data_IF_839247738480
#
_entry.id   IF_839247738480
#
_cell.length_a   1.000
_cell.length_b   1.000
_cell.length_c   1.000
_cell.angle_alpha   90.00
_cell.angle_beta   90.00
_cell.angle_gamma   90.00
#
_symmetry.space_group_name_H-M   'P 1'
#
loop_
_entity.id
_entity.type
_entity.pdbx_description
1 polymer ?
#
# COMPACT_ATOMS: atom_id res chain seq x y z
N UNK A 1 8.77 -6.89 -3.33
CA UNK A 1 8.04 -7.93 -3.57
C UNK A 1 7.03 -7.75 -4.49
N UNK A 2 6.85 -9.21 -4.92
CA UNK A 2 5.67 -9.68 -5.87
C UNK A 2 5.39 -11.23 -5.43
N UNK A 3 3.90 -11.75 -5.87
CA UNK A 3 3.37 -12.83 -4.98
C UNK A 3 3.03 -13.73 -6.59
N UNK A 4 3.82 -14.49 -6.86
CA UNK A 4 2.84 -15.13 -8.28
C UNK A 4 1.63 -16.05 -8.11
N UNK A 5 1.02 -15.75 -9.00
CA UNK A 5 -0.70 -16.03 -8.67
C UNK A 5 -1.01 -17.48 -8.88
N UNK A 6 0.09 -18.12 -9.82
CA UNK A 6 -0.21 -19.80 -9.98
C UNK A 6 0.44 -20.51 -9.11
N UNK A 7 1.66 -20.23 -8.22
CA UNK A 7 2.00 -20.94 -7.03
C UNK A 7 2.05 -20.03 -5.80
N UNK A 8 1.55 -18.88 -5.82
CA UNK A 8 1.52 -18.52 -4.43
C UNK A 8 2.90 -18.13 -3.95
N UNK A 9 4.03 -18.47 -4.56
CA UNK A 9 5.04 -18.30 -4.20
C UNK A 9 5.16 -16.96 -3.96
N UNK A 10 5.53 -15.80 -2.97
CA UNK A 10 6.12 -14.42 -2.72
C UNK A 10 7.86 -14.42 -3.03
N UNK A 11 8.33 -13.53 -3.48
CA UNK A 11 9.21 -12.95 -3.72
C UNK A 11 9.77 -11.21 -3.88
N UNK A 12 10.39 -11.83 -3.08
CA UNK A 12 11.64 -10.30 -3.11
C UNK A 12 12.55 -9.86 -4.13
N UNK A 13 12.53 -8.28 -4.35
CA UNK A 13 13.35 -8.38 -5.64
C UNK A 13 14.13 -7.21 -5.09
N UNK A 14 15.65 -7.58 -4.73
CA UNK A 14 16.66 -6.56 -4.17
C UNK A 14 16.81 -5.55 -4.51
N UNK A 15 16.63 -4.27 -4.33
CA UNK A 15 17.27 -3.35 -5.33
C UNK A 15 18.46 -3.24 -5.46
N UNK A 16 19.50 -2.68 -6.23
CA UNK A 16 20.64 -2.76 -6.37
C UNK A 16 21.52 -1.50 -6.05
N UNK A 17 20.89 -0.28 -5.01
CA UNK A 17 21.32 0.42 -4.68
C UNK A 17 21.47 1.96 -5.64
N UNK A 18 20.12 1.63 -6.61
CA UNK A 18 20.52 3.04 -7.39
C UNK A 18 19.70 2.62 -8.43
N UNK A 19 18.69 3.01 -9.11
CA UNK A 19 17.89 3.33 -10.38
C UNK A 19 18.21 2.85 -11.38
N UNK A 20 18.26 2.43 -11.96
CA UNK A 20 18.72 2.37 -13.61
C UNK A 20 17.61 1.08 -14.70
N UNK A 21 16.33 1.83 -14.59
CA UNK A 21 15.36 1.43 -15.73
C UNK A 21 15.49 -0.27 -15.10
N UNK A 22 15.69 -1.65 -16.21
CA UNK A 22 15.76 -2.48 -15.53
C UNK A 22 16.22 -3.66 -15.74
N UNK A 23 18.12 -2.74 -14.64
CA UNK A 23 18.81 -3.45 -13.70
C UNK A 23 18.09 -2.81 -12.32
N UNK A 24 17.52 -2.20 -12.61
CA UNK A 24 17.24 -1.67 -10.47
C UNK A 24 16.98 -2.66 -9.67
N UNK A 25 16.68 -4.13 -10.10
CA UNK A 25 16.53 -5.26 -9.04
C UNK A 25 17.34 -6.32 -9.65
N UNK A 26 18.19 -6.84 -8.03
CA UNK A 26 18.77 -8.22 -8.49
C UNK A 26 18.21 -9.41 -8.41
N UNK A 27 18.46 -10.32 -8.81
CA UNK A 27 17.67 -11.55 -8.51
C UNK A 27 16.70 -11.88 -7.74
N UNK A 28 15.79 -12.49 -7.75
CA UNK A 28 14.78 -12.36 -7.01
C UNK A 28 15.24 -13.68 -5.75
N UNK A 29 14.14 -13.50 -4.70
CA UNK A 29 14.99 -14.48 -3.73
C UNK A 29 13.00 -14.72 -3.38
N UNK A 30 13.64 -16.16 -3.08
CA UNK A 30 12.22 -16.71 -2.55
C UNK A 30 12.18 -16.91 -1.15
N UNK A 31 11.00 -16.41 -0.37
CA UNK A 31 10.62 -16.06 1.11
C UNK A 31 9.78 -16.35 1.00
N UNK A 32 8.72 -17.38 0.62
CA UNK A 32 7.32 -18.08 1.09
C UNK A 32 6.60 -18.76 0.12
N UNK A 33 6.20 -19.71 0.34
CA UNK A 33 5.65 -20.58 -0.47
C UNK A 33 4.09 -21.15 -0.04
N UNK A 34 3.43 -20.59 1.00
CA UNK A 34 2.27 -20.21 0.97
C UNK A 34 1.32 -19.28 1.36
N UNK A 35 1.68 -18.55 -0.18
CA UNK A 35 0.43 -16.91 -0.18
C UNK A 35 -0.39 -17.14 -1.13
N UNK A 36 -0.61 -18.59 -1.81
CA UNK A 36 -1.63 -18.76 -3.39
C UNK A 36 -2.87 -17.64 -2.73
N UNK A 37 -3.53 -17.39 -3.64
CA UNK A 37 -4.24 -16.54 -3.20
C UNK A 37 -5.88 -17.09 -3.54
N UNK A 38 -6.23 -18.50 -3.92
CA UNK A 38 -7.65 -18.96 -3.45
C UNK A 38 -7.14 -20.11 -2.45
N UNK A 39 -6.21 -20.53 -1.52
CA UNK A 39 -5.50 -21.33 -0.29
C UNK A 39 -5.23 -20.92 0.67
N UNK A 40 -4.90 -19.49 0.54
CA UNK A 40 -3.83 -18.91 1.64
C UNK A 40 -4.49 -17.41 1.86
N UNK A 41 -4.01 -16.66 0.87
CA UNK A 41 -4.46 -15.42 1.73
C UNK A 41 -4.83 -14.14 0.15
N UNK A 42 -5.84 -13.79 0.35
CA UNK A 42 -6.38 -13.21 -0.59
C UNK A 42 -5.76 -11.81 -1.02
N UNK A 43 -5.43 -10.88 0.03
CA UNK A 43 -4.21 -9.98 -0.33
C UNK A 43 -2.98 -10.32 0.15
N UNK A 44 -2.08 -9.75 0.02
CA UNK A 44 -0.97 -9.57 0.78
C UNK A 44 -0.29 -8.30 0.60
N UNK A 45 0.34 -7.94 1.42
CA UNK A 45 1.11 -6.47 1.82
C UNK A 45 2.28 -6.27 2.11
N UNK A 46 3.28 -5.73 1.76
CA UNK A 46 4.37 -5.56 2.98
C UNK A 46 4.04 -4.53 4.11
N UNK A 47 4.24 -4.37 5.16
CA UNK A 47 4.20 -3.01 6.25
C UNK A 47 5.33 -3.04 6.97
N UNK A 48 5.73 -2.14 7.85
CA UNK A 48 6.19 -2.21 8.87
C UNK A 48 5.57 -1.58 10.28
N UNK A 49 5.07 -2.70 10.88
CA UNK A 49 4.03 -3.09 12.08
C UNK A 49 4.74 -2.35 13.16
N UNK A 50 5.63 -2.82 13.00
CA UNK A 50 6.39 -2.61 14.36
C UNK A 50 7.71 -1.20 14.76
N UNK A 51 7.52 -0.64 13.54
CA UNK A 51 8.49 0.88 13.37
C UNK A 51 10.01 0.29 13.25
N UNK A 52 10.23 -0.90 13.22
CA UNK A 52 11.55 -1.36 12.72
C UNK A 52 12.65 -1.27 11.70
N UNK A 53 12.33 -0.92 10.49
CA UNK A 53 12.65 -0.38 9.59
C UNK A 53 12.54 -1.47 8.88
N UNK A 54 12.48 -2.79 9.11
CA UNK A 54 12.01 -4.09 8.30
C UNK A 54 10.84 -4.17 7.91
N UNK A 55 10.07 -4.26 6.56
CA UNK A 55 8.92 -4.64 6.23
C UNK A 55 8.87 -6.08 6.72
N UNK A 56 7.41 -6.11 7.60
CA UNK A 56 6.87 -7.47 7.58
C UNK A 56 5.93 -7.29 6.19
N UNK A 57 5.35 -8.79 6.50
CA UNK A 57 4.34 -8.96 5.11
C UNK A 57 2.98 -9.32 6.40
N UNK A 58 1.80 -8.94 5.70
CA UNK A 58 0.63 -9.44 6.14
C UNK A 58 -0.13 -10.24 4.90
N UNK A 59 -0.79 -11.23 5.27
CA UNK A 59 -1.73 -11.67 4.71
C UNK A 59 -3.21 -11.92 5.12
N UNK A 60 -3.88 -11.54 4.11
CA UNK A 60 -5.86 -11.32 4.30
C UNK A 60 -6.58 -13.03 4.38
N UNK A 61 -6.63 -13.41 4.89
CA UNK A 61 -7.43 -14.94 4.59
C UNK A 61 -9.13 -14.49 4.91
N UNK A 62 -9.91 -15.00 4.33
CA UNK A 62 -11.29 -15.17 4.42
C UNK A 62 -12.25 -16.81 4.25
N UNK A 63 -13.14 -16.76 5.03
CA UNK A 63 -13.27 -17.98 5.10
C UNK A 63 -13.48 -18.93 3.56
N UNK A 64 -14.04 -18.69 2.55
CA UNK A 64 -14.28 -18.83 1.23
C UNK A 64 -12.87 -19.67 0.44
N UNK A 65 -11.62 -18.81 1.30
CA UNK A 65 -10.49 -19.15 0.61
C UNK A 65 -9.96 -20.53 1.43
N UNK A 66 -9.93 -20.60 2.66
CA UNK A 66 -8.91 -21.51 3.79
C UNK A 66 -9.82 -21.76 5.24
N UNK A 67 -10.79 -21.58 5.32
CA UNK A 67 -12.54 -21.24 6.21
C UNK A 67 -11.46 -20.88 7.36
N UNK A 68 -10.85 -19.99 7.30
CA UNK A 68 -10.10 -19.03 8.42
C UNK A 68 -9.91 -17.04 7.82
N UNK A 69 -10.90 -16.62 9.20
CA UNK A 69 -10.98 -15.36 8.02
C UNK A 69 -10.18 -13.97 9.50
N UNK A 70 -9.48 -13.17 8.79
CA UNK A 70 -8.01 -12.20 9.85
C UNK A 70 -7.72 -11.63 8.63
N UNK A 71 -6.83 -10.75 9.62
CA UNK A 71 -5.08 -10.46 9.08
C UNK A 71 -4.15 -11.05 9.36
N UNK A 72 -3.35 -12.00 9.05
CA UNK A 72 -1.96 -12.57 9.54
C UNK A 72 -0.27 -11.58 9.02
N UNK A 73 -0.05 -11.46 10.50
CA UNK A 73 1.35 -11.16 10.27
C UNK A 73 2.64 -11.90 10.27
N UNK A 74 3.20 -11.94 9.09
CA UNK A 74 4.34 -12.29 9.36
C UNK A 74 5.34 -11.85 9.42
N UNK A 75 5.91 -12.01 10.58
CA UNK A 75 7.19 -10.61 10.91
C UNK A 75 8.64 -11.33 10.09
N UNK A 76 9.19 -10.12 9.84
CA UNK A 76 10.50 -10.11 9.03
C UNK A 76 11.67 -10.61 10.22
N UNK A 77 12.77 -11.40 10.12
CA UNK A 77 13.24 -11.91 11.30
C UNK A 77 14.56 -11.31 10.73
N UNK A 78 14.59 -9.98 10.55
CA UNK A 78 15.98 -9.02 10.60
C UNK A 78 16.66 -8.90 9.33
N UNK A 79 16.12 -8.99 8.20
CA UNK A 79 16.45 -9.40 6.97
C UNK A 79 16.01 -10.06 6.21
N UNK A 80 16.83 -10.05 4.64
CA UNK A 80 16.40 -11.15 3.50
C UNK A 80 17.13 -12.50 3.58
N UNK A 81 16.70 -13.54 3.77
CA UNK A 81 16.94 -15.09 4.69
C UNK A 81 16.18 -15.97 3.61
N UNK A 82 15.81 -15.85 2.47
CA UNK A 82 15.25 -16.73 1.96
C UNK A 82 13.98 -17.09 2.20
N UNK A 83 13.84 -18.79 2.35
CA UNK A 83 12.70 -19.03 2.94
C UNK A 83 12.45 -18.66 5.05
N UNK A 84 13.69 -18.23 5.28
CA UNK A 84 14.33 -17.48 6.52
C UNK A 84 13.60 -16.74 6.91
N UNK A 85 13.09 -15.53 5.74
CA UNK A 85 12.91 -14.39 5.98
C UNK A 85 11.44 -13.88 7.07
N UNK A 86 10.78 -14.64 6.70
CA UNK A 86 9.39 -14.45 7.92
C UNK A 86 9.36 -15.35 8.66
N UNK A 87 8.73 -14.77 10.08
CA UNK A 87 8.41 -16.15 11.38
C UNK A 87 6.88 -16.33 11.56
N UNK A 88 7.16 -17.24 12.54
CA UNK A 88 5.23 -17.79 12.65
C UNK A 88 4.17 -16.64 12.26
N UNK A 89 2.85 -17.13 11.45
CA UNK A 89 2.46 -16.15 11.87
C UNK A 89 1.33 -15.50 12.92
N UNK A 90 0.88 -14.20 13.45
CA UNK A 90 -0.21 -13.44 14.46
C UNK A 90 -1.20 -13.37 13.94
N UNK A 91 -2.05 -13.92 14.21
CA UNK A 91 -3.75 -12.95 13.60
C UNK A 91 -3.82 -11.57 14.33
N UNK A 92 -3.79 -10.52 13.21
CA UNK A 92 -3.04 -9.02 14.12
C UNK A 92 -4.95 -8.34 14.20
N UNK A 93 -5.74 -8.88 13.07
CA UNK A 93 -7.15 -8.54 13.17
C UNK A 93 -7.96 -9.43 12.59
N UNK A 94 -9.61 -9.52 12.87
CA UNK A 94 -10.48 -10.68 13.36
C UNK A 94 -11.62 -9.49 12.15
N UNK A 95 -12.48 -10.51 12.11
CA UNK A 95 -13.83 -10.45 11.18
C UNK A 95 -14.54 -8.82 12.37
N UNK A 96 -15.15 -8.22 11.54
CA UNK A 96 -16.32 -7.06 12.26
C UNK A 96 -17.65 -7.68 11.77
N UNK A 97 -18.33 -7.93 12.86
CA UNK A 97 -19.91 -8.28 12.21
C UNK A 97 -20.83 -7.16 12.33
N UNK A 98 -20.17 -5.86 12.69
CA UNK A 98 -21.09 -4.34 12.53
C UNK A 98 -20.87 -3.77 11.30
N UNK A 99 -19.50 -3.93 10.84
CA UNK A 99 -19.39 -2.86 9.69
C UNK A 99 -18.37 -3.22 8.81
N UNK A 100 -17.39 -3.46 7.40
CA UNK A 100 -16.85 -3.84 6.68
C UNK A 100 -16.42 -3.12 5.54
N UNK A 101 -14.68 -3.38 5.17
CA UNK A 101 -13.93 -2.41 4.12
C UNK A 101 -13.77 -3.27 3.06
N UNK A 102 -13.98 -2.96 2.03
CA UNK A 102 -13.99 -3.53 1.04
C UNK A 102 -11.89 -3.17 0.22
N UNK A 103 -11.73 -2.48 0.59
CA UNK A 103 -10.22 -2.16 0.51
C UNK A 103 -9.03 -2.15 1.66
N UNK A 104 -7.54 -2.36 1.08
CA UNK A 104 -6.98 -2.32 2.46
C UNK A 104 -6.01 -1.33 2.26
N UNK A 105 -5.73 -0.58 2.67
CA UNK A 105 -4.41 0.77 2.98
C UNK A 105 -3.51 0.22 3.85
N UNK A 106 -1.91 0.81 3.75
CA UNK A 106 -1.25 0.72 4.97
C UNK A 106 -0.52 2.17 4.97
N UNK A 107 -0.51 2.70 6.50
CA UNK A 107 0.93 3.66 6.25
C UNK A 107 1.01 4.29 7.50
N UNK A 108 1.84 4.79 8.01
CA UNK A 108 1.95 5.56 9.11
C UNK A 108 0.98 6.92 8.73
N UNK A 109 -0.54 6.66 9.63
CA UNK A 109 -1.17 7.76 9.19
C UNK A 109 -1.35 8.57 10.21
N UNK A 110 -0.68 8.47 11.40
CA UNK A 110 -1.19 8.91 13.02
C UNK A 110 0.85 9.79 13.06
N UNK A 111 1.35 9.20 12.14
CA UNK A 111 2.74 10.13 11.80
C UNK A 111 3.85 9.34 13.30
N UNK A 112 3.49 8.15 14.17
CA UNK A 112 4.14 7.72 15.20
C UNK A 112 5.23 6.68 15.22
N UNK A 113 5.53 6.34 13.47
CA UNK A 113 6.98 5.48 12.89
C UNK A 113 6.14 3.99 12.80
N UNK A 114 4.80 3.76 13.37
CA UNK A 114 4.32 2.42 12.85
C UNK A 114 2.88 2.47 11.99
N UNK A 115 3.07 2.05 10.91
CA UNK A 115 2.20 1.68 9.94
C UNK A 115 0.49 1.14 10.61
N UNK A 116 -0.51 2.31 10.48
CA UNK A 116 -1.65 1.70 10.46
C UNK A 116 -2.38 1.13 8.97
N UNK A 117 -3.83 1.26 9.76
CA UNK A 117 -4.33 0.50 8.52
C UNK A 117 -5.61 1.89 8.22
N UNK A 118 -5.85 1.60 6.79
CA UNK A 118 -7.06 2.65 5.90
C UNK A 118 -8.06 1.64 5.16
N UNK A 119 -8.92 1.57 5.03
CA UNK A 119 -10.09 1.17 3.97
C UNK A 119 -11.06 2.07 3.68
N UNK A 120 -11.71 1.70 2.34
CA UNK A 120 -13.40 2.27 2.13
C UNK A 120 -14.19 1.39 2.95
N UNK A 121 -14.88 1.98 3.09
CA UNK A 121 -16.60 1.06 3.71
C UNK A 121 -16.92 0.47 2.87
N UNK A 122 -17.33 -0.15 2.98
CA UNK A 122 -18.13 -1.18 1.55
C UNK A 122 -19.79 -0.97 1.43
N UNK A 123 -19.63 -0.70 0.13
CA UNK A 123 -20.94 0.11 -0.65
C UNK A 123 -20.89 1.51 0.13
N UNK A 124 -20.27 2.38 0.41
CA UNK A 124 -20.26 3.57 0.79
C UNK A 124 -18.60 3.86 0.51
N UNK A 125 -18.93 5.43 0.67
CA UNK A 125 -17.74 6.59 0.60
C UNK A 125 -16.66 6.53 1.57
N UNK A 126 -17.14 5.88 2.30
CA UNK A 126 -16.23 6.20 3.82
C UNK A 126 -14.93 6.03 4.03
N UNK A 127 -13.69 6.49 3.86
CA UNK A 127 -12.20 5.93 4.15
C UNK A 127 -12.08 6.15 4.92
N UNK A 128 -11.80 5.41 6.06
CA UNK A 128 -11.61 5.30 7.58
C UNK A 128 -10.42 4.55 8.12
N UNK A 129 -9.71 5.19 9.19
CA UNK A 129 -8.27 4.83 9.37
C UNK A 129 -8.53 4.02 10.45
N UNK A 130 -7.82 3.33 10.98
CA UNK A 130 -7.33 1.79 12.22
C UNK A 130 -6.38 1.99 12.37
N UNK A 131 -6.02 3.08 13.90
CA UNK A 131 -4.20 2.94 14.51
C UNK A 131 -4.02 1.61 14.76
N UNK A 132 -2.49 1.97 14.93
CA UNK A 132 -1.63 0.80 15.67
C UNK A 132 -1.46 1.22 17.08
N UNK A 133 -1.77 0.30 18.13
CA UNK A 133 -1.64 0.24 19.26
C UNK A 133 0.11 0.34 19.54
N UNK A 134 0.84 0.62 18.58
CA UNK A 134 2.14 0.05 19.07
C UNK A 134 2.68 -0.87 19.67
N UNK A 135 1.65 -2.09 19.60
CA UNK A 135 2.09 -3.43 20.04
C UNK A 135 1.63 -4.12 19.01
N UNK A 136 2.13 -5.39 18.65
CA UNK A 136 1.68 -6.60 18.02
C UNK A 136 0.94 -7.40 19.46
N UNK A 137 -0.42 -7.17 19.09
CA UNK A 137 -1.24 -7.97 20.08
C UNK A 137 -2.50 -9.01 18.99
N UNK A 138 -2.11 -9.94 19.26
CA UNK A 138 -3.27 -10.87 18.38
C UNK A 138 -4.88 -10.59 18.83
N UNK A 139 -5.25 -10.04 17.56
CA UNK A 139 -7.09 -9.75 17.37
C UNK A 139 -6.97 -7.67 17.78
N UNK A 140 -5.91 -7.29 18.48
CA UNK A 140 -6.10 -6.24 19.39
C UNK A 140 -4.57 -5.49 18.35
N UNK A 141 -4.13 -5.98 17.50
CA UNK A 141 -2.83 -4.66 17.02
C UNK A 141 -3.11 -3.46 16.66
N UNK A 142 -4.20 -3.51 15.87
CA UNK A 142 -4.68 -1.72 15.69
C UNK A 142 -6.32 -1.32 16.52
N UNK A 143 -6.73 -0.58 16.42
CA UNK A 143 -7.83 0.03 17.13
C UNK A 143 -9.11 -0.25 16.72
N UNK A 144 -10.23 -0.71 17.42
CA UNK A 144 -11.23 -0.62 16.64
C UNK A 144 -12.23 0.50 15.98
N UNK A 145 -11.75 1.73 16.32
CA UNK A 145 -12.47 2.65 15.97
C UNK A 145 -12.21 3.17 14.62
N UNK A 146 -13.45 3.08 14.02
CA UNK A 146 -13.37 4.04 12.72
C UNK A 146 -13.02 5.60 12.60
N UNK A 147 -11.59 5.79 11.97
CA UNK A 147 -11.91 7.38 12.15
C UNK A 147 -11.66 7.86 11.14
N UNK A 148 -12.69 8.75 10.37
CA UNK A 148 -12.84 9.07 9.29
C UNK A 148 -11.73 10.68 8.35
N UNK A 149 -10.87 9.60 7.21
CA UNK A 149 -10.17 10.70 6.93
C UNK A 149 -10.88 11.31 5.88
N UNK A 150 -11.92 10.66 4.77
CA UNK A 150 -12.50 11.57 3.95
C UNK A 150 -13.47 10.70 3.51
N UNK A 151 -14.67 11.23 2.71
CA UNK A 151 -15.48 10.85 1.92
C UNK A 151 -15.04 10.76 0.14
N UNK A 152 -15.45 9.80 -0.20
CA UNK A 152 -15.33 9.57 -2.32
C UNK A 152 -16.33 8.83 -2.65
N UNK A 153 -16.45 8.52 -3.84
CA UNK A 153 -17.47 7.84 -4.54
C UNK A 153 -17.44 6.29 -3.92
N UNK A 154 -18.66 5.68 -3.66
CA UNK A 154 -18.67 4.13 -3.93
C UNK A 154 -17.70 3.31 -4.85
N UNK A 155 -17.67 4.01 -5.84
CA UNK A 155 -16.75 3.21 -6.48
C UNK A 155 -15.50 3.64 -6.84
N UNK A 156 -14.81 4.48 -6.27
CA UNK A 156 -13.57 5.43 -6.56
C UNK A 156 -12.89 4.08 -5.49
N UNK A 157 -11.26 3.70 -5.53
CA UNK A 157 -10.52 3.14 -5.08
C UNK A 157 -9.43 3.51 -4.59
N UNK A 158 -9.34 3.89 -3.35
CA UNK A 158 -8.18 4.55 -2.65
C UNK A 158 -6.87 3.31 -2.51
N UNK A 159 -5.73 3.75 -2.86
CA UNK A 159 -4.62 3.08 -3.53
C UNK A 159 -3.85 2.92 -2.35
N UNK A 160 -3.42 3.43 -1.73
CA UNK A 160 -2.15 3.84 -1.09
C UNK A 160 -2.33 5.72 -0.58
N UNK A 161 -1.10 5.65 0.69
CA UNK A 161 -0.75 7.43 1.28
C UNK A 161 0.72 7.00 1.13
N UNK A 162 0.66 8.26 0.98
CA UNK A 162 2.16 8.60 1.14
C UNK A 162 2.82 9.99 0.79
N UNK A 163 3.44 11.06 1.43
CA UNK A 163 3.88 12.32 1.17
C UNK A 163 4.59 13.15 -0.41
N UNK A 164 3.18 12.79 -1.21
CA UNK A 164 3.48 13.26 -2.60
C UNK A 164 3.50 14.81 -2.65
N UNK A 165 2.91 15.27 -1.90
CA UNK A 165 2.99 16.92 -1.68
C UNK A 165 4.34 17.30 -1.32
N UNK A 166 5.08 16.50 -0.62
CA UNK A 166 6.56 16.96 0.43
C UNK A 166 5.96 18.07 1.45
N UNK A 167 4.94 17.91 1.87
CA UNK A 167 4.88 18.30 3.33
C UNK A 167 4.87 17.74 4.62
N UNK A 168 5.53 16.88 4.49
CA UNK A 168 6.38 16.12 5.52
C UNK A 168 5.08 15.12 5.94
N UNK A 169 3.88 15.32 5.43
CA UNK A 169 2.89 13.96 5.64
C UNK A 169 2.34 13.23 4.67
N UNK A 170 1.32 12.12 4.93
CA UNK A 170 0.71 11.62 4.18
C UNK A 170 -0.28 11.57 3.34
N UNK A 171 -0.44 11.90 2.14
CA UNK A 171 -1.16 12.44 1.10
C UNK A 171 -2.27 10.92 0.74
N UNK A 172 -3.64 11.09 0.46
CA UNK A 172 -4.11 9.95 0.06
C UNK A 172 -4.31 9.98 -1.72
N UNK A 173 -3.67 8.61 -2.39
CA UNK A 173 -3.88 8.52 -3.50
C UNK A 173 -5.31 7.65 -3.78
N UNK A 174 -6.13 7.89 -4.88
CA UNK A 174 -7.50 7.42 -5.03
C UNK A 174 -7.48 7.12 -6.36
N UNK A 175 -7.54 5.68 -6.96
CA UNK A 175 -7.78 5.74 -8.46
C UNK A 175 -9.18 5.87 -8.55
N UNK A 176 -10.19 6.90 -9.21
CA UNK A 176 -11.40 7.57 -9.22
C UNK A 176 -11.92 6.54 -10.53
N UNK A 177 -13.56 6.05 -10.65
CA UNK A 177 -14.11 5.25 -11.34
C UNK A 177 -13.99 6.03 -12.85
N UNK A 178 -13.57 7.08 -12.94
CA UNK A 178 -13.45 7.76 -14.83
C UNK A 178 -11.86 7.30 -14.70
N UNK A 179 -11.03 7.02 -13.92
CA UNK A 179 -10.03 6.25 -14.41
C UNK A 179 -8.41 7.73 -13.69
N UNK A 180 -9.49 8.61 -13.54
CA UNK A 180 -7.96 9.67 -13.01
C UNK A 180 -7.47 9.05 -11.87
N UNK A 181 -6.29 9.63 -11.64
CA UNK A 181 -5.32 9.56 -10.41
C UNK A 181 -5.64 10.86 -9.66
N UNK A 182 -6.35 10.41 -8.80
CA UNK A 182 -6.66 11.99 -7.77
C UNK A 182 -5.62 11.91 -6.81
N UNK A 183 -4.97 12.75 -5.96
CA UNK A 183 -4.54 13.08 -4.65
C UNK A 183 -5.44 13.92 -3.80
N UNK A 184 -5.65 13.37 -2.53
CA UNK A 184 -5.98 14.12 -1.15
C UNK A 184 -5.40 15.12 -0.93
N UNK A 185 -4.67 16.34 -0.57
CA UNK A 185 -3.89 16.56 0.19
C UNK A 185 -4.91 16.97 1.43
N UNK A 186 -4.24 16.43 3.11
CA UNK A 186 -5.65 16.81 3.56
C UNK A 186 -5.02 18.15 4.61
N UNK A 187 -6.57 18.81 4.72
CA UNK A 187 -6.14 19.91 5.46
C UNK A 187 -5.72 19.77 7.00
N UNK A 188 -4.87 20.63 7.39
CA UNK A 188 -3.97 20.60 8.26
C UNK A 188 -4.42 21.55 9.77
N UNK A 189 -4.48 20.74 10.83
CA UNK A 189 -4.68 21.12 12.28
C UNK A 189 -3.72 21.82 12.83
N UNK A 190 -3.64 22.96 13.40
CA UNK A 190 -2.80 23.81 13.34
C UNK A 190 -2.85 23.93 14.96
N UNK A 191 -4.26 23.51 15.80
CA UNK A 191 -4.25 23.45 17.14
C UNK A 191 -3.18 22.73 17.96
N UNK A 192 -2.38 21.85 17.52
CA UNK A 192 -1.94 21.42 18.46
C UNK A 192 -2.53 19.81 18.93
N UNK A 193 -3.83 20.02 18.98
CA UNK A 193 -4.51 19.30 19.83
C UNK A 193 -5.10 18.24 19.34
N UNK A 194 -5.41 17.08 19.25
CA UNK A 194 -5.65 15.95 18.29
C UNK A 194 -5.21 15.06 17.12
N UNK A 195 -5.53 14.94 16.08
CA UNK A 195 -5.23 14.74 14.74
C UNK A 195 -4.53 15.76 14.23
N UNK A 196 -3.49 15.13 13.71
CA UNK A 196 -2.79 16.35 12.24
C UNK A 196 -3.50 16.70 11.78
N UNK A 197 -4.96 15.99 11.18
CA UNK A 197 -5.80 16.04 9.95
C UNK A 197 -6.77 17.03 10.85
N UNK A 198 -7.76 18.18 10.45
CA UNK A 198 -9.02 18.59 10.41
C UNK A 198 -9.41 19.41 9.46
N UNK A 199 -10.80 19.26 9.45
CA UNK A 199 -11.54 20.08 7.97
C UNK A 199 -11.03 19.41 6.47
N UNK A 200 -12.09 20.23 5.55
CA UNK A 200 -11.69 19.20 4.20
C UNK A 200 -10.25 19.82 3.53
N UNK A 201 -9.96 18.78 2.91
CA UNK A 201 -8.56 18.75 2.16
C UNK A 201 -8.54 19.22 0.74
N UNK A 202 -7.91 19.10 -0.26
CA UNK A 202 -8.12 19.50 -1.37
C UNK A 202 -7.63 18.71 -1.96
N UNK A 203 -8.06 18.47 -3.65
CA UNK A 203 -8.20 17.41 -4.09
C UNK A 203 -7.28 17.93 -5.65
N UNK A 204 -6.73 17.12 -6.14
CA UNK A 204 -5.56 17.31 -7.11
C UNK A 204 -5.48 16.38 -8.37
N UNK A 205 -5.65 16.30 -9.47
CA UNK A 205 -5.58 14.82 -10.08
C UNK A 205 -4.28 14.85 -10.92
N UNK A 206 -3.25 14.06 -10.21
CA UNK A 206 -1.89 13.73 -11.00
C UNK A 206 -1.89 13.40 -12.08
N UNK A 207 -3.41 12.85 -12.81
CA UNK A 207 -3.00 12.20 -14.29
C UNK A 207 -3.92 11.47 -14.45
N UNK A 208 -4.54 11.15 -15.74
CA UNK A 208 -5.62 10.37 -16.33
C UNK A 208 -5.73 9.25 -16.85
N UNK A 209 -6.27 8.36 -16.75
CA UNK A 209 -6.09 6.47 -18.12
C UNK A 209 -5.86 5.95 -16.93
N UNK A 210 -5.40 6.23 -15.71
CA UNK A 210 -4.83 5.17 -14.65
C UNK A 210 -5.58 3.86 -14.44
N UNK A 211 -6.90 3.76 -14.74
CA UNK A 211 -7.66 2.51 -15.41
C UNK A 211 -7.28 0.99 -15.81
N UNK A 212 -5.89 1.57 -16.78
CA UNK A 212 -5.52 0.61 -17.82
C UNK A 212 -4.22 -0.06 -16.72
N UNK A 213 -3.57 0.05 -15.42
CA UNK A 213 -3.24 -0.69 -14.66
C UNK A 213 -4.11 -1.60 -13.59
N UNK A 214 -3.52 -2.67 -13.38
CA UNK A 214 -4.05 -3.62 -12.68
C UNK A 214 -3.72 -3.51 -11.45
N UNK A 215 -1.83 -3.02 -11.14
CA UNK A 215 -1.66 -2.83 -9.96
C UNK A 215 -0.53 -1.75 -10.12
N UNK A 216 -0.91 -0.85 -8.99
CA UNK A 216 -0.20 0.65 -8.24
C UNK A 216 0.01 0.52 -7.22
N UNK A 217 1.76 0.58 -6.96
CA UNK A 217 2.48 1.03 -5.35
C UNK A 217 3.24 1.97 -5.37
N UNK A 218 3.25 2.28 -4.55
CA UNK A 218 4.38 3.38 -3.99
C UNK A 218 4.72 3.11 -3.27
N UNK A 219 5.85 3.76 -3.82
CA UNK A 219 7.60 3.45 -3.01
C UNK A 219 8.57 4.32 -3.46
N UNK A 220 9.64 4.73 -2.69
CA UNK A 220 10.86 5.28 -3.63
C UNK A 220 11.69 4.29 -4.29
N UNK A 221 11.78 4.25 -5.17
CA UNK A 221 12.56 3.61 -6.38
C UNK A 221 13.63 3.82 -6.50
N UNK A 222 14.08 5.22 -6.84
CA UNK A 222 15.35 5.50 -6.70
C UNK A 222 15.82 6.40 -6.11
N UNK A 223 15.68 6.04 -4.84
CA UNK A 223 16.00 6.41 -3.46
C UNK A 223 16.40 8.20 -3.36
N UNK A 224 15.47 8.99 -3.77
CA UNK A 224 15.51 10.74 -3.73
C UNK A 224 15.23 10.66 -2.31
N UNK A 225 14.20 10.12 -1.56
CA UNK A 225 13.50 10.70 -0.15
C UNK A 225 12.39 10.82 -0.51
N UNK A 226 11.81 10.32 -2.12
CA UNK A 226 10.09 11.55 -2.53
C UNK A 226 9.24 9.86 -3.48
N UNK A 227 8.19 9.76 -3.08
CA UNK A 227 7.34 8.53 -3.33
C UNK A 227 6.83 8.59 -4.45
N UNK A 228 7.36 7.25 -4.96
CA UNK A 228 7.25 7.19 -6.78
C UNK A 228 6.44 5.95 -6.96
N UNK A 229 5.78 6.29 -8.41
CA UNK A 229 4.74 5.19 -8.30
C UNK A 229 4.72 4.21 -9.36
N UNK A 230 4.85 2.81 -8.42
CA UNK A 230 5.32 1.17 -9.73
C UNK A 230 3.99 1.04 -10.03
N UNK A 231 3.36 0.51 -11.68
CA UNK A 231 2.49 0.42 -11.97
C UNK A 231 3.15 -0.86 -13.13
N UNK A 232 1.73 -1.92 -12.95
CA UNK A 232 1.39 -3.22 -13.90
C UNK A 232 0.61 -2.97 -14.87
N UNK A 233 0.88 -2.89 -15.94
CA UNK A 233 -0.21 -2.88 -17.45
C UNK A 233 -0.62 -3.80 -17.74
N UNK A 234 -1.84 -3.96 -18.02
CA UNK A 234 -2.70 -5.72 -18.17
C UNK A 234 -1.75 -6.22 -18.87
N UNK A 235 -0.99 -6.07 -19.71
CA UNK A 235 -0.21 -7.03 -20.61
C UNK A 235 1.36 -7.14 -20.23
N UNK A 236 1.00 -7.04 -18.76
CA UNK A 236 2.47 -7.60 -17.78
C UNK A 236 3.34 -6.44 -18.38
N UNK A 237 3.58 -5.18 -19.12
CA UNK A 237 4.81 -4.15 -18.70
C UNK A 237 4.74 -3.82 -17.11
N UNK A 238 5.95 -3.76 -16.49
CA UNK A 238 5.98 -2.95 -15.15
C UNK A 238 6.90 -1.54 -15.49
N UNK A 239 5.73 -0.72 -15.30
CA UNK A 239 6.53 0.76 -15.17
C UNK A 239 6.50 1.94 -13.91
N UNK A 240 7.55 2.77 -14.39
CA UNK A 240 7.93 3.45 -13.18
C UNK A 240 7.36 4.84 -13.43
N UNK A 241 7.05 5.49 -12.51
CA UNK A 241 6.66 6.81 -12.94
C UNK A 241 7.64 7.51 -11.47
N UNK A 242 8.48 8.38 -11.54
CA UNK A 242 9.27 8.76 -10.52
C UNK A 242 8.44 10.40 -10.19
N UNK A 243 8.79 10.89 -8.95
CA UNK A 243 8.70 11.96 -8.59
C UNK A 243 9.53 12.64 -9.03
N UNK A 244 8.96 14.16 -9.82
CA UNK A 244 10.04 14.80 -10.40
C UNK A 244 10.58 16.31 -9.46
N UNK A 245 11.27 15.89 -8.50
CA UNK A 245 11.37 16.42 -7.29
C UNK A 245 10.57 17.81 -6.65
N UNK A 246 9.25 18.17 -7.25
CA UNK A 246 8.12 18.96 -6.23
C UNK A 246 6.90 18.80 -6.93
N UNK A 247 5.80 19.25 -6.06
CA UNK A 247 4.72 19.41 -6.00
C UNK A 247 4.38 20.87 -6.42
N UNK A 248 3.29 20.79 -7.28
CA UNK A 248 2.99 22.42 -7.35
C UNK A 248 1.19 22.14 -8.05
N UNK A 249 0.28 22.89 -6.94
CA UNK A 249 -1.16 22.72 -7.49
C UNK A 249 -1.63 23.04 -8.09
N UNK A 250 -0.82 24.13 -9.23
CA UNK A 250 -1.59 25.07 -10.80
C UNK A 250 -1.07 23.70 -11.58
N UNK A 251 -0.21 22.96 -11.49
CA UNK A 251 0.41 21.76 -12.24
C UNK A 251 0.56 20.22 -12.04
N UNK A 252 -0.44 20.17 -11.22
CA UNK A 252 -0.20 18.65 -10.27
C UNK A 252 -0.29 17.30 -10.96
N UNK A 253 -0.44 17.26 -12.60
CA UNK A 253 -0.05 16.57 -13.45
C UNK A 253 1.77 16.33 -13.64
N UNK A 254 2.29 17.30 -13.73
CA UNK A 254 3.55 17.81 -13.76
C UNK A 254 4.42 16.94 -12.67
N UNK A 255 3.98 16.51 -11.18
CA UNK A 255 4.50 15.83 -10.42
C UNK A 255 5.35 14.29 -10.76
N UNK A 256 4.57 13.28 -11.88
CA UNK A 256 5.10 12.36 -11.60
C UNK A 256 5.89 11.99 -13.15
N UNK A 257 7.58 11.39 -13.37
CA UNK A 257 7.36 11.46 -15.13
C UNK A 257 6.75 11.03 -15.72
N UNK A 258 7.17 11.15 -17.15
CA UNK A 258 6.87 10.00 -18.17
C UNK A 258 6.91 8.43 -17.74
N UNK A 259 6.06 7.64 -17.72
CA UNK A 259 6.63 6.43 -17.59
C UNK A 259 7.97 5.58 -18.12
N UNK A 260 8.86 5.60 -17.20
CA UNK A 260 10.01 4.39 -17.68
C UNK A 260 9.53 2.77 -17.57
N UNK A 261 9.85 2.10 -18.81
CA UNK A 261 9.65 0.85 -18.89
C UNK A 261 11.16 0.01 -17.99
N UNK A 262 10.66 -0.57 -16.88
CA UNK A 262 11.67 -1.91 -16.28
C UNK A 262 11.21 -2.43 -16.26
N UNK A 263 10.42 -3.34 -17.08
CA UNK A 263 10.24 -4.72 -16.59
C UNK A 263 8.59 -5.17 -17.71
N UNK A 264 9.15 -6.89 -18.14
CA UNK A 264 7.66 -7.37 -18.95
C UNK A 264 7.35 -8.72 -18.50
N UNK A 265 6.77 -8.81 -18.82
CA UNK A 265 5.99 -10.69 -18.04
C UNK A 265 5.49 -10.44 -16.90
N UNK A 266 5.19 -9.31 -15.80
CA UNK A 266 5.01 -9.37 -14.88
C UNK A 266 2.79 -9.63 -14.70
N UNK A 267 2.54 -9.67 -15.67
CA UNK A 267 0.76 -10.22 -15.75
C UNK A 267 0.71 -11.57 -15.13
N UNK A 268 1.99 -12.50 -14.39
CA UNK A 268 1.91 -13.54 -13.86
C UNK A 268 1.58 -12.92 -11.82
N UNK A 269 1.75 -11.99 -11.77
CA UNK A 269 2.22 -11.58 -10.34
C UNK A 269 0.73 -10.48 -9.70
N UNK A 270 0.09 -10.88 -8.87
CA UNK A 270 -0.98 -10.50 -8.34
C UNK A 270 -0.72 -9.45 -7.56
N UNK A 271 0.77 -9.28 -6.98
CA UNK A 271 1.19 -8.50 -6.02
C UNK A 271 1.97 -7.58 -6.34
N UNK A 272 2.32 -6.59 -6.83
CA UNK A 272 3.54 -5.93 -6.72
C UNK A 272 3.73 -4.68 -6.01
N UNK A 273 4.96 -4.52 -4.96
CA UNK A 273 4.96 -3.73 -3.96
C UNK A 273 6.60 -2.84 -3.54
#
# INVERSE_FOLDING_TARGET
MARDDATGHLLVFPHTGSFRGSETFDKPELISTSFHPQRNHVVVRPIDVTGNGYADVIGVSMTYANATHGIFLYPNKGGLNGLDTLGEPIRISGARDDKKWETLGIADVDMDGCDDMFGREQNAGNVDAFFNQREVKQNETYDRTAHRLVTVDVNDFPLAMADITGTGRPDLLVRRANGDLDLYEFAHNTSGEGQWWQGEGRWYTLGRGWQEFAHISVTDIDLDGRPDLLAVRADGTLVVHLHNGKFAPDRPDATMSAPEVIATGWQKYSVVS
#
